data_IF_638248460257
#
_entry.id   IF_638248460257
#
_cell.length_a   1.000
_cell.length_b   1.000
_cell.length_c   1.000
_cell.angle_alpha   90.00
_cell.angle_beta   90.00
_cell.angle_gamma   90.00
#
_symmetry.space_group_name_H-M   'P 1'
#
loop_
_entity.id
_entity.type
_entity.pdbx_description
1 polymer ?
#
# COMPACT_ATOMS: atom_id res chain seq x y z
N UNK A 1 -76.81 -20.42 35.88
CA UNK A 1 -76.32 -20.34 36.96
C UNK A 1 -74.78 -19.61 36.94
N UNK A 2 -74.75 -18.80 38.04
CA UNK A 2 -73.17 -18.38 37.54
C UNK A 2 -71.83 -18.69 37.52
N UNK A 3 -71.07 -17.85 36.27
CA UNK A 3 -69.62 -18.30 36.22
C UNK A 3 -69.19 -17.40 37.15
N UNK A 4 -68.40 -18.60 37.73
CA UNK A 4 -66.56 -17.83 38.17
C UNK A 4 -65.46 -18.29 38.00
N UNK A 5 -64.68 -17.41 37.38
CA UNK A 5 -63.32 -17.12 37.02
C UNK A 5 -62.60 -17.69 37.85
N UNK A 6 -61.32 -18.13 37.21
CA UNK A 6 -59.78 -18.49 37.60
C UNK A 6 -58.91 -18.29 37.07
N UNK A 7 -58.87 -17.32 36.79
CA UNK A 7 -57.37 -16.98 35.99
C UNK A 7 -56.12 -17.39 36.51
N UNK A 8 -55.18 -17.95 36.27
CA UNK A 8 -53.70 -18.43 36.78
C UNK A 8 -53.39 -17.78 35.78
N UNK A 9 -52.31 -16.98 36.50
CA UNK A 9 -50.96 -16.19 35.93
C UNK A 9 -49.98 -17.43 35.71
N UNK A 10 -49.63 -17.29 34.40
CA UNK A 10 -48.61 -18.15 33.92
C UNK A 10 -47.26 -16.38 33.82
N UNK A 11 -46.08 -16.93 35.45
CA UNK A 11 -45.06 -15.77 35.05
C UNK A 11 -44.58 -16.40 34.10
N UNK A 12 -44.02 -15.84 32.94
CA UNK A 12 -43.07 -16.32 32.11
C UNK A 12 -41.49 -15.28 32.66
N UNK A 13 -40.95 -16.18 33.08
CA UNK A 13 -39.16 -15.71 33.45
C UNK A 13 -38.57 -15.73 32.35
N UNK A 14 -38.36 -14.74 32.02
CA UNK A 14 -37.58 -14.07 30.82
C UNK A 14 -36.07 -14.23 31.48
N UNK A 15 -35.41 -14.95 31.64
CA UNK A 15 -34.10 -15.30 31.14
C UNK A 15 -33.01 -14.47 30.21
N UNK A 16 -32.68 -13.27 30.36
CA UNK A 16 -31.91 -12.60 30.02
C UNK A 16 -30.47 -13.08 30.18
N UNK A 17 -30.23 -14.05 29.12
CA UNK A 17 -28.76 -14.10 29.00
C UNK A 17 -28.16 -13.16 28.52
N UNK A 18 -27.17 -12.26 29.43
CA UNK A 18 -26.45 -11.64 28.97
C UNK A 18 -25.49 -12.12 28.47
N UNK A 19 -24.88 -11.90 26.88
CA UNK A 19 -24.02 -12.17 26.37
C UNK A 19 -22.85 -10.94 26.75
N UNK A 20 -22.08 -11.76 27.10
CA UNK A 20 -20.86 -11.25 27.59
C UNK A 20 -20.36 -10.60 25.69
N UNK A 21 -20.27 -9.65 25.80
CA UNK A 21 -19.83 -9.28 24.23
C UNK A 21 -18.12 -9.36 24.51
N UNK A 22 -17.93 -10.41 23.04
CA UNK A 22 -16.23 -11.16 22.80
C UNK A 22 -15.56 -9.76 23.39
N UNK A 23 -14.13 -10.38 24.07
CA UNK A 23 -13.56 -9.43 24.26
C UNK A 23 -13.22 -8.51 22.98
N UNK A 24 -13.25 -7.29 23.13
CA UNK A 24 -12.45 -6.50 22.17
C UNK A 24 -11.03 -6.72 21.67
N UNK A 25 -11.41 -7.25 19.96
CA UNK A 25 -9.97 -7.51 19.80
C UNK A 25 -8.68 -7.18 20.14
N UNK A 26 -8.05 -7.65 21.12
CA UNK A 26 -6.49 -7.13 22.02
C UNK A 26 -5.58 -7.20 21.02
N UNK A 27 -4.80 -6.15 21.18
CA UNK A 27 -3.74 -5.34 20.65
C UNK A 27 -2.40 -5.51 22.30
N UNK A 28 -1.39 -6.40 21.90
CA UNK A 28 -0.51 -6.19 23.34
C UNK A 28 1.07 -5.71 22.36
N UNK A 29 1.51 -4.60 23.22
CA UNK A 29 2.61 -4.28 23.23
C UNK A 29 3.53 -4.51 24.06
N UNK A 30 4.84 -5.06 23.62
CA UNK A 30 5.96 -5.25 24.16
C UNK A 30 7.14 -4.12 24.04
N UNK A 31 7.79 -3.15 24.70
CA UNK A 31 8.70 -2.73 24.85
C UNK A 31 10.37 -3.82 24.38
N UNK A 32 10.57 -3.15 22.95
CA UNK A 32 11.89 -4.26 23.07
C UNK A 32 13.15 -3.85 23.11
N UNK A 33 13.13 -2.29 24.14
CA UNK A 33 14.21 -1.90 24.82
C UNK A 33 13.94 -0.20 24.92
N UNK A 34 15.66 0.22 24.92
CA UNK A 34 15.98 1.57 25.32
C UNK A 34 15.60 1.83 23.33
N UNK A 35 15.63 3.12 23.14
CA UNK A 35 15.82 4.00 21.92
C UNK A 35 16.84 3.77 21.44
N UNK A 36 17.35 3.13 19.88
CA UNK A 36 18.46 2.96 19.26
C UNK A 36 18.63 4.06 18.78
N UNK A 37 19.78 4.58 18.11
CA UNK A 37 20.10 5.93 17.34
C UNK A 37 19.82 5.23 15.67
N UNK A 38 19.39 5.95 14.40
CA UNK A 38 19.53 5.90 13.37
C UNK A 38 20.17 5.20 12.49
N UNK A 39 21.40 5.55 13.16
CA UNK A 39 22.59 4.94 12.54
C UNK A 39 23.02 3.39 13.02
N UNK A 40 22.57 2.71 13.93
CA UNK A 40 22.21 1.45 14.61
C UNK A 40 21.27 1.02 13.82
N UNK A 41 20.46 1.14 13.38
CA UNK A 41 19.27 0.59 12.85
C UNK A 41 19.02 1.00 11.00
N UNK A 42 20.39 1.30 10.74
CA UNK A 42 20.57 1.96 9.47
C UNK A 42 19.58 3.12 8.89
N UNK A 43 18.92 3.53 9.43
CA UNK A 43 17.31 4.37 9.33
C UNK A 43 18.01 6.48 9.69
N UNK A 44 19.00 6.43 8.92
CA UNK A 44 19.49 7.70 9.62
C UNK A 44 18.97 8.85 7.98
N UNK A 45 18.54 8.09 7.09
CA UNK A 45 17.93 8.81 5.63
C UNK A 45 16.48 8.94 6.43
N UNK A 46 15.44 8.42 7.08
CA UNK A 46 14.65 9.10 7.77
C UNK A 46 14.42 10.09 8.30
N UNK A 47 15.73 10.58 8.79
CA UNK A 47 15.68 11.77 9.75
C UNK A 47 16.40 12.89 8.63
N UNK A 48 16.93 12.42 7.53
CA UNK A 48 16.63 13.79 6.65
C UNK A 48 15.73 14.14 5.69
N UNK A 49 14.21 14.41 7.07
CA UNK A 49 13.14 15.07 6.86
C UNK A 49 12.86 16.27 6.02
N UNK A 50 11.68 15.99 5.30
CA UNK A 50 11.95 16.67 3.94
C UNK A 50 11.69 18.38 4.30
N UNK A 51 12.73 19.12 3.40
CA UNK A 51 13.26 20.18 3.47
C UNK A 51 12.20 21.33 2.99
N UNK A 52 12.16 22.56 3.08
CA UNK A 52 11.68 23.71 2.01
C UNK A 52 12.59 23.48 0.28
N UNK A 53 13.34 22.97 0.36
CA UNK A 53 14.49 23.07 -0.16
C UNK A 53 14.04 21.49 -1.23
N UNK A 54 13.54 20.78 -0.72
CA UNK A 54 13.24 19.35 -1.33
C UNK A 54 12.24 19.65 -2.23
N UNK A 55 12.33 18.52 -3.53
CA UNK A 55 11.15 18.79 -5.08
C UNK A 55 9.64 17.77 -3.73
N UNK A 56 8.74 18.62 -3.80
CA UNK A 56 7.37 18.41 -3.28
C UNK A 56 6.81 17.19 -3.18
N UNK A 57 7.10 16.16 -4.45
CA UNK A 57 6.69 15.24 -4.47
C UNK A 57 8.03 14.20 -3.21
N UNK A 58 9.10 14.46 -3.37
CA UNK A 58 9.85 13.50 -2.67
C UNK A 58 9.70 13.55 -0.89
N UNK A 59 8.90 14.96 -0.70
CA UNK A 59 8.68 15.09 1.05
C UNK A 59 7.51 14.82 0.83
N UNK A 60 6.41 14.67 -0.02
CA UNK A 60 5.64 13.78 0.34
C UNK A 60 5.48 12.48 0.23
N UNK A 61 6.36 11.66 -0.47
CA UNK A 61 6.29 10.12 -0.23
C UNK A 61 7.50 10.09 0.81
N UNK A 62 8.22 10.98 1.17
CA UNK A 62 9.15 10.55 2.41
C UNK A 62 8.04 10.72 3.67
N UNK A 63 7.12 11.54 3.90
CA UNK A 63 6.23 11.54 5.08
C UNK A 63 4.83 10.69 4.88
N UNK A 64 4.86 9.70 3.94
CA UNK A 64 3.83 8.49 3.85
C UNK A 64 4.86 7.40 4.22
N UNK A 65 6.34 7.21 4.24
CA UNK A 65 7.47 6.16 4.80
C UNK A 65 7.07 6.37 6.11
N UNK A 66 7.06 7.47 6.72
CA UNK A 66 7.11 7.90 8.54
C UNK A 66 5.60 7.60 9.30
N UNK A 67 5.04 7.54 8.13
CA UNK A 67 3.28 7.57 8.94
C UNK A 67 2.73 8.86 8.88
N UNK A 68 3.27 10.25 8.33
CA UNK A 68 3.00 11.15 8.48
C UNK A 68 2.43 12.03 7.06
N UNK A 69 1.57 11.28 6.80
CA UNK A 69 0.51 11.74 5.54
C UNK A 69 -0.11 13.01 5.83
N UNK A 70 -0.15 13.08 7.00
CA UNK A 70 -0.85 14.28 7.61
C UNK A 70 -0.02 15.40 7.50
N UNK A 71 1.25 15.51 7.37
CA UNK A 71 2.10 16.46 7.04
C UNK A 71 2.16 16.70 5.75
N UNK A 72 2.09 15.74 5.08
CA UNK A 72 2.02 15.66 3.49
C UNK A 72 0.87 16.59 2.85
N UNK A 73 -0.12 16.40 3.59
CA UNK A 73 -1.35 17.14 3.16
C UNK A 73 -1.45 18.34 3.34
N UNK A 74 -0.98 18.47 4.50
CA UNK A 74 -0.62 20.07 5.14
C UNK A 74 0.16 20.99 3.89
N UNK A 75 1.30 20.16 3.20
CA UNK A 75 1.36 20.95 2.32
C UNK A 75 1.29 21.41 1.10
N UNK A 76 -0.37 21.38 0.94
CA UNK A 76 -1.25 21.38 -0.25
C UNK A 76 -0.96 20.39 -1.37
N UNK A 77 -0.31 19.36 -1.21
CA UNK A 77 0.31 18.80 -2.44
C UNK A 77 -1.37 17.69 -2.77
N UNK A 78 -1.25 17.81 -4.29
CA UNK A 78 -2.23 17.71 -5.11
C UNK A 78 -3.07 16.34 -4.65
N UNK A 79 -2.35 15.31 -4.36
CA UNK A 79 -2.86 14.04 -4.04
C UNK A 79 -3.52 13.91 -2.78
N UNK A 80 -3.38 15.11 -1.83
CA UNK A 80 -4.20 15.01 -0.99
C UNK A 80 -6.14 15.69 -0.97
N UNK A 81 -6.07 16.69 -2.49
CA UNK A 81 -6.92 17.42 -2.73
C UNK A 81 -7.99 16.87 -3.58
N UNK A 82 -9.35 17.17 -4.20
CA UNK A 82 -10.42 16.75 -4.71
C UNK A 82 -9.68 16.95 -6.44
N UNK A 83 -10.02 15.42 -7.25
CA UNK A 83 -9.97 16.16 -8.33
C UNK A 83 -11.02 15.20 -8.96
N UNK A 84 -11.81 16.03 -10.01
CA UNK A 84 -12.75 15.59 -10.50
C UNK A 84 -13.19 14.18 -11.25
N UNK A 85 -14.31 13.77 -11.06
CA UNK A 85 -14.50 12.30 -11.18
C UNK A 85 -15.78 12.47 -11.74
N UNK A 86 -16.34 11.28 -12.66
CA UNK A 86 -17.90 11.59 -13.06
C UNK A 86 -17.42 9.44 -13.03
N UNK A 87 -18.71 9.17 -12.38
CA UNK A 87 -18.98 8.02 -11.54
C UNK A 87 -19.29 7.02 -12.93
N UNK A 88 -18.83 5.97 -13.30
CA UNK A 88 -19.53 5.01 -13.61
C UNK A 88 -21.16 5.01 -13.48
N UNK A 89 -21.84 4.79 -15.06
CA UNK A 89 -23.50 4.51 -14.26
C UNK A 89 -23.91 3.57 -13.85
N UNK A 90 -23.56 2.09 -13.45
CA UNK A 90 -23.82 1.40 -12.56
C UNK A 90 -22.55 0.91 -11.67
N UNK A 91 -21.70 1.27 -11.38
CA UNK A 91 -20.64 0.98 -10.40
C UNK A 91 -21.02 1.00 -9.09
N UNK A 92 -20.44 -0.01 -8.29
CA UNK A 92 -20.56 -0.38 -7.11
C UNK A 92 -20.38 1.03 -6.28
N UNK A 93 -20.85 0.52 -4.95
CA UNK A 93 -20.50 2.28 -3.84
C UNK A 93 -20.01 1.54 -2.86
N UNK A 94 -19.24 0.80 -2.50
CA UNK A 94 -18.51 -0.05 -1.38
C UNK A 94 -17.07 -0.57 -2.37
N UNK A 95 -16.38 -0.87 -1.03
CA UNK A 95 -14.98 -1.32 -1.20
C UNK A 95 -14.93 -2.50 -1.70
N UNK A 96 -15.76 -3.30 -1.04
CA UNK A 96 -15.55 -5.11 -1.58
C UNK A 96 -16.09 -5.04 -2.96
N UNK A 97 -17.28 -4.45 -3.46
CA UNK A 97 -17.39 -4.90 -4.40
C UNK A 97 -16.60 -4.31 -5.46
N UNK A 98 -16.67 -3.14 -5.30
CA UNK A 98 -15.48 -2.10 -5.87
C UNK A 98 -14.51 -3.54 -6.97
N UNK A 99 -13.52 -3.96 -5.33
CA UNK A 99 -12.47 -4.78 -5.71
C UNK A 99 -13.21 -5.84 -6.39
N UNK A 100 -14.14 -6.34 -6.07
CA UNK A 100 -14.51 -7.93 -6.69
C UNK A 100 -14.97 -7.41 -8.55
N UNK A 101 -15.72 -6.19 -8.71
CA UNK A 101 -15.72 -5.79 -9.92
C UNK A 101 -14.61 -5.76 -10.72
N UNK A 102 -13.32 -5.52 -10.16
CA UNK A 102 -11.93 -5.29 -11.12
C UNK A 102 -11.26 -6.50 -10.75
N UNK A 103 -11.59 -7.36 -9.93
CA UNK A 103 -10.93 -8.93 -10.13
C UNK A 103 -12.07 -9.62 -11.22
N UNK A 104 -13.01 -9.64 -11.50
CA UNK A 104 -14.25 -9.92 -12.42
C UNK A 104 -13.63 -9.62 -13.85
N UNK A 105 -13.23 -8.34 -13.87
CA UNK A 105 -12.51 -8.29 -15.17
C UNK A 105 -11.37 -8.57 -15.58
N UNK A 106 -10.85 -9.10 -14.61
CA UNK A 106 -9.60 -9.43 -14.65
C UNK A 106 -9.61 -10.70 -14.86
N UNK A 107 -10.38 -11.43 -14.39
CA UNK A 107 -10.57 -13.36 -15.25
C UNK A 107 -9.89 -13.40 -16.31
N UNK A 108 -10.26 -12.28 -17.47
CA UNK A 108 -10.08 -12.91 -18.92
C UNK A 108 -8.46 -12.75 -19.18
N UNK A 109 -7.90 -11.25 -18.25
CA UNK A 109 -7.04 -10.90 -18.34
C UNK A 109 -5.30 -11.52 -17.91
N UNK A 110 -4.73 -12.25 -18.00
CA UNK A 110 -3.24 -12.94 -17.69
C UNK A 110 -2.17 -12.31 -17.39
N UNK A 111 -2.36 -10.57 -17.62
CA UNK A 111 -1.79 -9.21 -17.19
C UNK A 111 -2.76 -8.26 -16.50
N UNK A 112 -2.57 -8.16 -14.95
CA UNK A 112 -3.50 -7.16 -14.76
C UNK A 112 -1.93 -6.20 -14.07
N UNK A 113 -2.22 -4.84 -14.73
CA UNK A 113 -1.46 -3.56 -13.80
C UNK A 113 -2.08 -2.62 -13.14
N UNK A 114 -1.51 -2.18 -11.88
CA UNK A 114 -2.35 -1.06 -10.52
C UNK A 114 -1.32 -0.07 -10.31
N UNK A 115 -1.59 0.74 -10.95
CA UNK A 115 -0.51 1.78 -10.22
C UNK A 115 -1.61 2.26 -9.00
N UNK A 116 -0.13 3.12 -8.00
CA UNK A 116 -0.32 3.44 -6.79
C UNK A 116 0.15 5.16 -7.42
N UNK A 117 -0.02 5.76 -6.26
CA UNK A 117 0.68 6.77 -5.60
C UNK A 117 1.42 6.66 -4.77
N UNK A 118 2.72 7.08 -4.67
CA UNK A 118 3.69 6.67 -3.66
C UNK A 118 3.78 7.63 -2.40
N UNK A 119 2.70 8.93 -2.32
CA UNK A 119 2.54 9.39 -1.19
C UNK A 119 0.67 9.17 -0.39
N UNK A 120 0.03 8.09 -1.42
CA UNK A 120 -1.26 7.79 -0.54
C UNK A 120 -1.14 6.48 -0.58
N UNK A 121 -1.02 5.99 1.32
CA UNK A 121 -0.63 4.70 1.29
C UNK A 121 -2.28 3.84 1.39
N UNK A 122 -3.21 4.38 0.71
CA UNK A 122 -4.42 3.63 0.64
C UNK A 122 -4.75 3.21 -0.37
N UNK A 123 -4.04 3.26 -1.23
CA UNK A 123 -3.55 2.68 -2.59
C UNK A 123 -3.17 1.24 -2.32
N UNK A 124 -2.33 0.96 -1.55
CA UNK A 124 -1.75 -0.30 -1.43
C UNK A 124 -2.54 -1.06 -0.64
N UNK A 125 -3.04 -0.49 0.02
CA UNK A 125 -3.96 -1.54 0.87
C UNK A 125 -5.26 -2.20 0.26
N UNK A 126 -5.85 -1.18 -1.25
CA UNK A 126 -6.40 -1.83 -2.39
C UNK A 126 -5.49 -2.25 -3.25
N UNK A 127 -4.31 -2.47 -3.64
CA UNK A 127 -3.67 -3.29 -3.65
C UNK A 127 -3.39 -4.70 -2.72
N UNK A 128 -3.60 -4.57 -1.46
CA UNK A 128 -3.87 -5.64 -0.68
C UNK A 128 -5.08 -6.68 -1.11
N UNK A 129 -5.94 -6.17 -1.44
CA UNK A 129 -7.50 -6.48 -1.19
C UNK A 129 -7.39 -7.04 -2.64
N UNK A 130 -7.08 -6.96 -3.77
CA UNK A 130 -6.80 -7.05 -5.10
C UNK A 130 -6.06 -8.59 -5.13
N UNK A 131 -4.82 -9.24 -4.53
CA UNK A 131 -4.31 -9.74 -4.37
C UNK A 131 -5.19 -10.95 -3.90
N UNK A 132 -6.07 -10.29 -2.75
CA UNK A 132 -7.14 -11.77 -2.28
C UNK A 132 -7.92 -11.84 -3.21
N UNK A 133 -8.56 -10.86 -3.92
CA UNK A 133 -9.44 -11.20 -4.61
C UNK A 133 -9.04 -11.61 -6.14
N UNK A 134 -8.01 -11.47 -6.71
CA UNK A 134 -7.45 -11.90 -7.61
C UNK A 134 -7.06 -13.55 -8.05
N UNK A 135 -6.74 -14.38 -6.83
CA UNK A 135 -5.98 -15.35 -6.34
C UNK A 135 -6.85 -16.56 -6.90
N UNK A 136 -8.09 -16.31 -6.62
CA UNK A 136 -9.45 -17.58 -7.18
C UNK A 136 -9.10 -17.36 -8.78
N UNK A 137 -8.52 -16.63 -9.45
CA UNK A 137 -8.50 -16.20 -10.73
C UNK A 137 -7.45 -16.77 -11.19
N UNK A 138 -6.43 -17.34 -10.91
CA UNK A 138 -4.97 -17.84 -11.70
C UNK A 138 -4.02 -16.98 -11.30
N UNK A 139 -4.24 -15.88 -10.36
CA UNK A 139 -3.21 -14.68 -10.03
C UNK A 139 -2.33 -15.77 -9.16
N UNK A 140 -0.79 -15.97 -9.30
CA UNK A 140 0.34 -16.38 -8.71
C UNK A 140 1.59 -15.63 -8.23
N UNK A 141 1.69 -14.76 -9.19
CA UNK A 141 3.01 -14.16 -9.90
C UNK A 141 2.53 -12.46 -9.52
N UNK A 142 3.61 -11.98 -8.66
CA UNK A 142 3.47 -10.53 -8.01
C UNK A 142 4.41 -9.78 -8.27
N UNK A 143 4.67 -9.05 -9.01
CA UNK A 143 5.51 -8.04 -9.44
C UNK A 143 4.95 -6.63 -8.74
N UNK A 144 6.33 -6.04 -8.17
CA UNK A 144 5.93 -4.52 -7.68
C UNK A 144 7.20 -3.63 -8.03
N UNK A 145 6.74 -2.17 -8.16
CA UNK A 145 7.77 -1.29 -8.45
C UNK A 145 8.34 -1.45 -7.22
N UNK A 146 9.09 -1.47 -6.56
CA UNK A 146 9.98 -1.57 -5.43
C UNK A 146 10.98 -2.84 -5.10
N UNK A 147 10.63 -4.10 -5.77
CA UNK A 147 11.50 -5.30 -5.65
C UNK A 147 13.03 -4.90 -6.50
N UNK A 148 14.39 -4.72 -6.24
CA UNK A 148 15.14 -4.48 -6.49
C UNK A 148 15.77 -5.47 -7.26
N UNK A 149 15.86 -5.36 -8.81
CA UNK A 149 16.94 -6.56 -9.46
C UNK A 149 18.26 -6.68 -8.88
N UNK A 150 18.67 -7.66 -8.56
CA UNK A 150 20.49 -7.81 -8.95
C UNK A 150 21.08 -7.75 -10.36
N UNK A 151 22.13 -7.20 -10.49
CA UNK A 151 23.17 -7.38 -11.39
C UNK A 151 23.79 -8.65 -11.70
N UNK A 152 23.81 -9.58 -10.56
CA UNK A 152 24.62 -11.26 -10.80
C UNK A 152 23.54 -11.57 -9.48
N UNK A 153 23.59 -13.06 -9.63
CA UNK A 153 22.69 -13.72 -8.31
C UNK A 153 20.91 -13.20 -8.70
N UNK A 154 20.31 -13.93 -7.03
CA UNK A 154 19.15 -13.71 -6.64
C UNK A 154 18.54 -12.43 -6.27
N UNK A 155 17.70 -11.91 -6.90
CA UNK A 155 17.04 -10.72 -6.26
C UNK A 155 16.83 -10.75 -4.59
N UNK A 156 17.25 -10.09 -3.98
CA UNK A 156 16.60 -9.87 -2.75
C UNK A 156 15.28 -10.26 -2.45
N UNK A 157 14.16 -9.99 -3.24
CA UNK A 157 12.44 -10.58 -2.73
C UNK A 157 12.66 -12.09 -2.92
N UNK A 158 13.37 -12.18 -3.99
CA UNK A 158 13.66 -14.20 -4.27
C UNK A 158 14.77 -14.71 -3.16
N UNK A 159 15.63 -14.13 -2.38
CA UNK A 159 16.38 -14.66 -1.23
C UNK A 159 15.62 -15.06 -0.27
N UNK A 160 14.80 -13.97 0.26
CA UNK A 160 13.88 -13.75 1.00
C UNK A 160 12.43 -14.53 0.76
N UNK A 161 12.04 -15.34 -0.10
CA UNK A 161 11.27 -15.91 -0.64
C UNK A 161 10.13 -16.97 1.13
N UNK A 162 11.46 -17.79 1.22
CA UNK A 162 10.75 -18.63 2.56
C UNK A 162 10.29 -17.66 3.68
N UNK A 163 10.98 -16.47 3.72
CA UNK A 163 10.25 -15.87 5.15
C UNK A 163 8.52 -15.52 5.18
N UNK A 164 8.12 -15.89 6.13
CA UNK A 164 6.80 -15.62 6.49
C UNK A 164 6.09 -14.05 6.39
N UNK A 165 7.33 -13.06 6.76
CA UNK A 165 7.30 -11.62 6.96
C UNK A 165 8.11 -10.83 5.63
N UNK A 166 7.43 -9.82 5.21
CA UNK A 166 9.05 -9.02 3.74
C UNK A 166 10.02 -8.54 4.83
N UNK A 167 11.02 -8.23 4.22
CA UNK A 167 12.15 -7.79 4.41
C UNK A 167 12.50 -6.49 3.94
N UNK A 168 13.64 -5.68 5.01
CA UNK A 168 13.32 -4.28 4.79
C UNK A 168 14.32 -4.42 3.16
N UNK A 169 15.20 -5.65 2.94
CA UNK A 169 15.74 -5.32 2.03
C UNK A 169 15.39 -5.88 0.16
N UNK A 170 14.05 -5.97 0.99
CA UNK A 170 13.20 -6.47 -0.60
C UNK A 170 13.33 -5.50 -1.69
N UNK A 171 13.07 -4.26 -1.10
CA UNK A 171 13.20 -3.07 -2.06
C UNK A 171 12.52 -1.66 -1.05
N UNK A 172 12.92 -0.73 -1.95
CA UNK A 172 12.99 0.77 -1.15
C UNK A 172 10.94 0.87 -0.92
N UNK A 173 10.23 0.59 -1.30
CA UNK A 173 8.90 1.10 -1.32
C UNK A 173 8.37 0.58 -0.22
N UNK A 174 8.33 -1.13 0.04
CA UNK A 174 8.42 -1.75 0.37
C UNK A 174 8.86 -1.77 2.18
N UNK A 175 9.47 -0.53 2.66
CA UNK A 175 10.06 -0.30 3.80
C UNK A 175 9.12 0.51 4.24
N UNK A 176 7.82 1.19 3.67
CA UNK A 176 6.38 1.31 3.80
C UNK A 176 5.68 0.34 4.67
N UNK A 177 4.84 0.43 5.91
CA UNK A 177 4.37 -0.30 6.81
C UNK A 177 2.96 -0.57 5.68
N UNK A 178 1.87 -0.10 4.80
CA UNK A 178 1.19 -0.31 3.88
C UNK A 178 1.59 -1.23 2.87
N UNK A 179 2.87 -0.67 2.28
CA UNK A 179 3.24 -1.87 1.14
C UNK A 179 3.54 -3.24 1.98
N UNK A 180 4.20 -3.08 3.20
CA UNK A 180 5.11 -4.12 4.09
C UNK A 180 3.68 -4.88 4.22
N UNK A 181 2.26 -4.53 4.48
CA UNK A 181 1.54 -5.38 4.51
C UNK A 181 1.07 -5.79 3.66
N UNK A 182 0.88 -5.51 1.84
CA UNK A 182 0.57 -5.90 0.93
C UNK A 182 1.71 -7.00 0.58
N UNK A 183 2.75 -6.91 0.81
CA UNK A 183 3.96 -7.73 0.82
C UNK A 183 3.38 -9.08 1.48
N UNK A 184 3.26 -8.83 2.70
CA UNK A 184 3.06 -10.31 3.82
C UNK A 184 1.21 -10.69 3.56
N UNK A 185 0.50 -9.89 2.91
CA UNK A 185 -0.71 -10.63 2.16
C UNK A 185 -0.41 -11.55 1.08
N UNK A 186 0.40 -11.11 0.24
CA UNK A 186 0.45 -11.79 -1.45
C UNK A 186 1.74 -13.12 -0.60
N UNK A 187 2.60 -13.05 0.09
CA UNK A 187 3.19 -14.30 1.18
C UNK A 187 2.18 -15.07 1.55
N UNK A 188 1.13 -14.89 2.23
CA UNK A 188 0.27 -15.52 2.79
C UNK A 188 -0.46 -16.77 2.07
N UNK A 189 -0.54 -15.71 0.84
CA UNK A 189 -1.72 -16.43 -0.45
C UNK A 189 -0.81 -17.11 -1.15
N UNK A 190 0.15 -16.91 -0.78
CA UNK A 190 1.14 -18.07 -1.98
C UNK A 190 1.46 -17.22 -3.57
N UNK A 191 1.57 -16.63 -3.39
CA UNK A 191 2.12 -15.78 -4.64
C UNK A 191 3.88 -15.59 -4.98
N UNK A 192 4.03 -16.07 -5.89
CA UNK A 192 5.77 -16.16 -6.15
C UNK A 192 5.72 -14.22 -6.38
N UNK A 193 6.57 -13.72 -5.72
CA UNK A 193 7.29 -12.72 -5.83
C UNK A 193 8.05 -12.09 -7.09
N UNK A 194 8.71 -11.18 -7.70
CA UNK A 194 9.22 -11.31 -8.74
C UNK A 194 9.97 -9.25 -8.82
N UNK A 195 10.93 -9.40 -8.98
CA UNK A 195 11.39 -8.15 -8.93
C UNK A 195 11.70 -7.94 -11.15
N UNK A 196 11.02 -6.65 -11.51
CA UNK A 196 11.54 -6.24 -12.33
C UNK A 196 12.26 -5.38 -12.59
N UNK A 197 12.42 -4.64 -11.47
CA UNK A 197 13.21 -3.03 -12.12
C UNK A 197 14.57 -3.01 -12.58
N UNK A 198 14.80 -1.92 -13.90
CA UNK A 198 16.22 -1.86 -14.22
C UNK A 198 17.34 -2.24 -13.19
N UNK A 199 18.45 -3.20 -14.13
CA UNK A 199 19.71 -3.40 -13.08
C UNK A 199 20.84 -2.13 -13.57
N UNK A 200 21.91 -1.87 -13.02
CA UNK A 200 22.71 -0.91 -13.27
C UNK A 200 23.10 -0.78 -14.63
N UNK A 201 23.07 -2.15 -15.07
CA UNK A 201 23.89 -2.13 -16.78
C UNK A 201 22.19 -1.90 -17.22
N UNK A 202 21.21 -2.20 -17.22
CA UNK A 202 20.11 -1.75 -17.74
C UNK A 202 20.13 0.23 -17.92
N UNK A 203 20.44 0.49 -16.32
CA UNK A 203 20.59 1.98 -16.26
C UNK A 203 20.54 3.10 -17.25
N UNK A 204 20.20 3.99 -17.87
CA UNK A 204 20.73 5.05 -18.81
C UNK A 204 22.21 5.45 -17.50
N UNK A 205 23.26 5.77 -18.48
CA UNK A 205 24.92 6.46 -17.84
C UNK A 205 24.21 7.35 -16.77
N UNK A 206 25.06 7.57 -16.06
CA UNK A 206 25.97 8.59 -15.29
C UNK A 206 25.50 10.21 -15.99
N UNK A 207 24.26 11.10 -15.48
CA UNK A 207 23.90 12.37 -16.08
C UNK A 207 23.62 12.61 -17.13
N UNK A 208 22.89 11.60 -17.69
CA UNK A 208 21.99 11.13 -19.05
C UNK A 208 20.83 12.62 -18.28
N UNK A 209 20.18 12.52 -19.53
CA UNK A 209 19.23 13.75 -19.46
C UNK A 209 17.75 12.96 -18.59
N UNK A 210 16.88 13.47 -18.35
CA UNK A 210 15.38 12.81 -17.47
C UNK A 210 14.38 12.39 -18.72
N UNK A 211 14.81 12.27 -19.76
CA UNK A 211 14.02 11.50 -21.34
C UNK A 211 14.47 10.50 -21.40
N UNK A 212 16.10 10.56 -21.60
CA UNK A 212 16.71 9.00 -21.51
C UNK A 212 16.59 8.58 -20.25
N UNK A 213 16.69 8.97 -19.10
CA UNK A 213 16.84 7.89 -17.90
C UNK A 213 15.14 7.60 -18.02
N UNK A 214 14.48 8.57 -18.19
CA UNK A 214 12.78 7.39 -18.07
C UNK A 214 12.83 6.33 -19.35
N UNK A 215 13.31 6.65 -20.12
CA UNK A 215 13.18 5.41 -21.68
C UNK A 215 14.30 4.37 -21.44
N UNK A 216 15.04 4.91 -20.09
CA UNK A 216 16.04 3.60 -20.50
C UNK A 216 14.97 2.82 -19.10
N UNK A 217 14.54 2.90 -18.43
CA UNK A 217 13.85 2.49 -16.78
C UNK A 217 12.56 2.02 -17.83
N UNK A 218 11.50 2.57 -18.71
CA UNK A 218 10.56 2.23 -18.94
C UNK A 218 10.79 0.54 -20.07
N UNK A 219 12.23 0.55 -20.41
CA UNK A 219 12.37 -0.13 -21.46
C UNK A 219 12.70 -1.90 -20.84
N UNK A 220 13.67 -1.06 -19.56
CA UNK A 220 14.19 -2.66 -18.90
C UNK A 220 13.18 -2.85 -18.13
N UNK A 221 12.43 -2.29 -17.31
CA UNK A 221 10.93 -2.58 -16.51
C UNK A 221 10.04 -3.76 -17.54
N UNK A 222 9.97 -3.09 -18.81
CA UNK A 222 9.43 -4.06 -19.61
C UNK A 222 9.46 -5.31 -20.08
N UNK A 223 11.33 -5.01 -20.34
CA UNK A 223 11.76 -6.68 -20.86
C UNK A 223 12.18 -7.73 -20.08
N UNK A 224 12.04 -6.92 -18.72
CA UNK A 224 12.29 -7.70 -17.37
C UNK A 224 11.01 -8.33 -17.00
N UNK A 225 9.85 -7.48 -17.71
CA UNK A 225 8.55 -8.07 -16.96
C UNK A 225 8.07 -9.38 -17.94
N UNK A 226 8.83 -8.77 -19.41
CA UNK A 226 8.73 -10.23 -20.35
C UNK A 226 9.12 -11.07 -20.71
N UNK A 227 10.01 -10.96 -20.03
CA UNK A 227 11.21 -11.99 -19.41
C UNK A 227 10.57 -13.19 -18.16
N UNK A 228 9.69 -12.57 -17.46
CA UNK A 228 9.45 -13.17 -16.00
C UNK A 228 8.01 -13.86 -17.09
N UNK A 229 7.41 -13.57 -17.72
CA UNK A 229 5.91 -14.05 -17.93
C UNK A 229 6.47 -15.09 -19.25
N UNK A 230 7.47 -14.77 -19.94
CA UNK A 230 8.09 -15.80 -20.99
C UNK A 230 8.64 -17.27 -19.55
N UNK A 231 8.87 -17.14 -18.73
CA UNK A 231 9.35 -18.01 -17.43
C UNK A 231 7.83 -18.86 -17.05
N UNK A 232 6.48 -17.81 -16.75
CA UNK A 232 5.45 -18.37 -16.35
C UNK A 232 4.92 -19.81 -17.00
N UNK A 233 4.28 -20.82 -16.23
CA UNK A 233 3.49 -21.32 -17.19
C UNK A 233 2.26 -20.44 -17.42
N UNK A 234 1.39 -21.27 -18.44
CA UNK A 234 0.95 -21.15 -19.50
C UNK A 234 -0.25 -20.73 -19.01
N UNK A 235 -1.23 -21.20 -18.02
CA UNK A 235 -2.17 -20.68 -17.13
C UNK A 235 -1.57 -19.79 -15.66
N UNK A 236 -0.60 -19.43 -15.46
CA UNK A 236 -0.08 -18.29 -14.56
C UNK A 236 -0.60 -16.89 -14.82
N UNK A 237 -0.97 -16.40 -14.35
CA UNK A 237 -1.36 -15.06 -14.36
C UNK A 237 -0.33 -14.20 -13.29
N UNK A 238 -0.30 -12.72 -13.72
CA UNK A 238 0.37 -11.96 -13.03
C UNK A 238 0.08 -10.51 -12.83
N UNK A 239 0.16 -10.33 -11.68
CA UNK A 239 -0.24 -8.63 -10.93
C UNK A 239 0.62 -8.03 -11.01
N UNK A 240 1.44 -6.87 -11.85
CA UNK A 240 2.05 -5.54 -11.59
C UNK A 240 1.62 -4.14 -10.54
N UNK A 241 2.03 -4.09 -9.56
CA UNK A 241 1.87 -3.14 -8.92
C UNK A 241 3.21 -1.94 -8.87
N UNK A 242 2.62 -0.95 -10.21
CA UNK A 242 3.14 0.18 -10.24
C UNK A 242 2.85 1.08 -9.73
N UNK A 243 3.99 3.11 -9.97
CA UNK A 243 3.63 4.25 -9.34
C UNK A 243 2.94 4.70 -10.63
N UNK A 244 2.21 5.65 -10.30
CA UNK A 244 1.49 6.56 -11.71
C UNK A 244 1.41 6.30 -13.03
N UNK A 245 2.69 6.73 -13.92
CA UNK A 245 2.30 6.65 -15.44
C UNK A 245 2.76 5.09 -15.79
N UNK A 246 3.21 4.71 -15.23
CA UNK A 246 3.65 3.03 -15.65
C UNK A 246 2.63 2.55 -15.96
N UNK A 247 1.49 2.38 -15.83
CA UNK A 247 0.06 1.89 -16.15
C UNK A 247 -0.10 1.91 -17.45
N UNK A 248 0.10 3.53 -17.89
CA UNK A 248 -0.26 4.10 -19.24
C UNK A 248 -0.07 3.17 -20.00
N UNK A 249 -1.38 2.37 -21.68
CA UNK A 249 -1.07 1.61 -22.93
C UNK A 249 -1.16 2.60 -23.84
N UNK A 250 -0.83 3.78 -23.49
CA UNK A 250 -0.95 4.93 -25.26
C UNK A 250 0.47 5.80 -24.84
N UNK A 251 0.98 6.37 -25.56
CA UNK A 251 1.86 7.66 -25.42
C UNK A 251 1.58 8.69 -24.78
N UNK A 252 1.99 9.24 -23.73
CA UNK A 252 1.83 10.29 -23.06
C UNK A 252 2.78 11.71 -23.25
N UNK A 253 2.32 13.08 -22.80
CA UNK A 253 3.25 13.96 -23.21
C UNK A 253 3.13 14.20 -24.42
N UNK A 254 4.23 15.65 -24.65
CA UNK A 254 3.91 16.04 -25.85
C UNK A 254 4.97 15.25 -27.14
N UNK A 255 5.77 14.65 -26.12
CA UNK A 255 6.85 14.09 -27.17
C UNK A 255 6.37 12.18 -27.36
N UNK A 256 5.00 12.36 -26.74
CA UNK A 256 4.81 10.94 -27.42
C UNK A 256 5.07 9.25 -26.30
N UNK A 257 5.71 10.37 -24.64
CA UNK A 257 6.84 8.71 -24.14
C UNK A 257 6.07 7.65 -24.27
N UNK A 258 6.62 6.53 -24.49
CA UNK A 258 5.73 5.33 -23.76
C UNK A 258 6.08 4.42 -22.28
N UNK A 259 5.55 4.54 -21.58
CA UNK A 259 5.61 4.16 -20.16
C UNK A 259 5.70 2.29 -20.61
N UNK A 260 5.77 1.74 -19.68
CA UNK A 260 6.03 0.29 -18.99
C UNK A 260 5.11 -0.38 -19.88
N UNK A 261 3.59 -0.27 -18.97
CA UNK A 261 3.08 -1.18 -19.58
C UNK A 261 2.43 -1.07 -21.11
N UNK A 262 2.64 0.14 -22.02
CA UNK A 262 2.61 0.40 -23.21
C UNK A 262 3.67 -0.69 -24.07
N UNK A 263 4.86 -0.22 -23.81
CA UNK A 263 6.13 -1.02 -24.29
C UNK A 263 5.97 -3.02 -23.73
N UNK A 264 5.42 -3.29 -22.83
CA UNK A 264 5.20 -4.20 -22.11
C UNK A 264 4.16 -5.15 -23.54
N UNK A 265 3.21 -4.29 -23.63
CA UNK A 265 2.27 -5.51 -24.61
C UNK A 265 2.90 -5.10 -25.53
N UNK A 266 3.52 -4.00 -26.65
CA UNK A 266 4.14 -4.32 -27.91
C UNK A 266 5.53 -5.26 -27.78
N UNK A 267 6.35 -5.71 -26.85
CA UNK A 267 6.47 -6.42 -26.58
C UNK A 267 6.44 -8.21 -26.15
N UNK A 268 5.37 -8.39 -25.68
CA UNK A 268 4.21 -9.61 -25.65
C UNK A 268 3.49 -9.99 -26.56
N UNK A 269 2.99 -9.01 -27.04
CA UNK A 269 1.42 -9.04 -27.66
C UNK A 269 0.23 -9.08 -26.40
N UNK A 270 0.23 -9.37 -25.11
CA UNK A 270 -0.58 -9.48 -24.70
C UNK A 270 -0.87 -7.81 -23.82
N UNK A 271 -2.58 -8.52 -23.91
CA UNK A 271 -3.31 -6.64 -23.80
C UNK A 271 -3.40 -6.87 -22.21
N UNK A 272 -2.36 -6.41 -21.37
CA UNK A 272 -3.12 -5.82 -19.48
C UNK A 272 -4.18 -5.47 -19.52
N UNK A 273 -4.57 -6.06 -18.33
CA UNK A 273 -6.22 -4.80 -17.60
C UNK A 273 -5.50 -3.58 -16.82
N UNK A 274 -5.18 -2.43 -17.37
CA UNK A 274 -4.73 -1.59 -16.65
C UNK A 274 -6.29 -0.43 -15.43
N UNK A 275 -5.48 -0.54 -14.04
CA UNK A 275 -6.01 -0.47 -13.36
C UNK A 275 -5.20 1.01 -12.54
N UNK A 276 -6.18 2.64 -12.95
CA UNK A 276 -5.04 3.31 -12.10
C UNK A 276 -6.19 4.41 -10.70
N UNK A 277 -5.60 4.32 -9.82
CA UNK A 277 -5.76 4.80 -8.56
C UNK A 277 -5.54 6.00 -8.65
N UNK A 278 -5.06 6.82 -9.89
CA UNK A 278 -4.36 8.09 -9.34
C UNK A 278 -4.51 9.09 -10.27
N UNK A 279 -5.89 9.27 -11.14
CA UNK A 279 -6.42 9.71 -12.11
C UNK A 279 -7.42 10.60 -11.59
N UNK A 280 -7.98 10.74 -10.72
CA UNK A 280 -9.58 11.31 -9.97
C UNK A 280 -9.53 10.85 -8.60
N UNK A 281 -9.58 11.56 -7.98
CA UNK A 281 -10.21 11.56 -6.31
C UNK A 281 -11.71 12.30 -6.21
N UNK A 282 -12.59 11.70 -4.90
CA UNK A 282 -13.39 12.39 -4.51
C UNK A 282 -13.72 12.94 -3.50
N UNK A 283 -14.12 14.16 -2.39
CA UNK A 283 -14.19 15.04 -1.49
C UNK A 283 -14.28 13.66 -0.48
N UNK A 284 -15.33 12.91 -0.48
CA UNK A 284 -15.65 11.85 0.46
C UNK A 284 -16.76 10.64 -0.36
N UNK A 285 -17.18 10.13 0.55
CA UNK A 285 -17.76 9.00 0.74
C UNK A 285 -17.16 7.51 0.51
N UNK A 286 -17.54 6.43 -0.41
CA UNK A 286 -17.21 4.97 -0.75
C UNK A 286 -16.44 5.19 -1.79
N UNK A 287 -14.96 4.56 -2.41
CA UNK A 287 -14.31 4.21 -3.31
C UNK A 287 -15.53 3.82 -4.61
N UNK A 288 -15.27 4.02 -5.84
CA UNK A 288 -15.89 3.84 -6.98
C UNK A 288 -15.35 3.64 -8.36
N UNK A 289 -15.89 2.95 -9.51
CA UNK A 289 -15.26 3.04 -10.31
C UNK A 289 -15.54 4.25 -11.64
N UNK A 290 -14.86 5.20 -11.74
CA UNK A 290 -14.85 6.52 -12.77
C UNK A 290 -14.67 6.45 -14.06
N UNK A 291 -15.35 7.08 -14.83
CA UNK A 291 -15.42 7.34 -16.48
C UNK A 291 -13.64 7.86 -16.54
N UNK A 292 -12.61 7.50 -17.69
CA UNK A 292 -11.68 8.44 -17.82
C UNK A 292 -12.24 10.05 -17.82
N UNK A 293 -10.85 10.62 -16.78
CA UNK A 293 -11.54 11.80 -17.34
C UNK A 293 -11.28 12.79 -18.63
N UNK A 294 -11.89 13.31 -18.93
CA UNK A 294 -11.82 13.48 -20.47
C UNK A 294 -10.40 14.45 -21.03
N UNK A 295 -9.68 15.01 -19.86
CA UNK A 295 -8.24 15.70 -20.27
C UNK A 295 -7.62 14.51 -20.27
N UNK A 296 -7.70 13.40 -20.37
CA UNK A 296 -6.95 11.90 -20.62
C UNK A 296 -6.80 11.21 -22.02
N UNK A 297 -5.85 11.21 -22.79
CA UNK A 297 -6.23 10.46 -23.81
C UNK A 297 -7.36 9.05 -23.84
N UNK A 298 -7.79 8.90 -24.76
CA UNK A 298 -8.42 7.63 -24.89
C UNK A 298 -7.37 6.45 -25.05
N UNK A 299 -7.85 5.00 -23.91
CA UNK A 299 -7.57 3.91 -24.08
C UNK A 299 -6.48 4.34 -22.79
N UNK A 300 -6.29 5.23 -22.25
CA UNK A 300 -5.09 5.12 -21.04
C UNK A 300 -4.41 4.31 -20.31
N UNK A 301 -5.83 4.32 -19.65
CA UNK A 301 -6.04 2.81 -19.32
C UNK A 301 -7.35 2.31 -18.99
N UNK A 302 -8.04 1.18 -18.76
CA UNK A 302 -8.78 0.38 -18.73
C UNK A 302 -9.61 0.46 -17.51
N UNK A 303 -9.55 1.06 -16.59
CA UNK A 303 -10.25 1.06 -15.03
C UNK A 303 -9.96 2.24 -14.60
N UNK A 304 -10.38 3.46 -14.10
CA UNK A 304 -10.19 4.27 -13.19
C UNK A 304 -10.84 4.21 -12.03
N UNK A 305 -10.61 3.54 -10.70
CA UNK A 305 -10.40 3.80 -9.25
C UNK A 305 -10.42 4.87 -8.34
N UNK A 306 -11.44 5.71 -8.51
CA UNK A 306 -11.15 6.84 -7.22
C UNK A 306 -11.41 6.62 -6.36
N UNK A 307 -10.55 6.87 -5.16
CA UNK A 307 -10.77 6.79 -3.99
C UNK A 307 -11.14 8.29 -3.26
N UNK A 308 -12.20 8.25 -2.50
CA UNK A 308 -12.33 9.38 -1.65
C UNK A 308 -11.09 10.25 -0.88
N UNK A 309 -10.37 11.31 -1.04
CA UNK A 309 -9.41 11.76 -0.56
C UNK A 309 -9.21 11.52 1.21
N UNK A 310 -7.67 11.20 1.72
CA UNK A 310 -7.52 10.73 2.77
C UNK A 310 -7.78 11.72 3.59
N UNK A 311 -8.64 11.68 4.55
CA UNK A 311 -9.37 12.19 5.81
C UNK A 311 -8.41 11.78 7.11
N UNK A 312 -7.77 12.84 8.17
CA UNK A 312 -7.36 12.51 9.14
C UNK A 312 -7.63 12.77 10.44
N UNK A 313 -7.37 11.57 11.40
CA UNK A 313 -8.03 11.57 13.13
C UNK A 313 -7.04 11.12 13.31
N UNK A 314 -7.10 12.32 14.68
CA UNK A 314 -5.43 11.82 15.31
C UNK A 314 -3.89 11.93 14.38
N UNK A 315 -3.83 12.80 13.88
CA UNK A 315 -3.12 12.79 12.48
C UNK A 315 -2.51 11.84 12.00
N UNK A 316 -3.55 10.57 11.87
CA UNK A 316 -3.67 9.83 11.31
C UNK A 316 -4.36 9.59 10.21
N UNK A 317 -4.00 8.84 9.20
CA UNK A 317 -4.22 8.42 7.58
C UNK A 317 -6.29 7.89 8.57
N UNK A 318 -6.91 8.16 8.56
CA UNK A 318 -8.64 7.78 8.74
C UNK A 318 -9.21 6.25 8.29
N UNK A 319 -8.08 6.21 7.30
CA UNK A 319 -8.88 4.78 6.37
C UNK A 319 -8.13 3.42 6.68
N UNK A 320 -6.86 3.71 7.67
CA UNK A 320 -6.65 2.22 8.26
C UNK A 320 -7.32 1.58 9.69
N UNK A 321 -8.17 2.82 10.25
CA UNK A 321 -9.09 2.60 11.05
C UNK A 321 -10.34 1.67 10.43
N UNK A 322 -10.52 2.53 9.48
CA UNK A 322 -11.71 2.39 8.49
C UNK A 322 -11.55 0.44 8.10
N UNK A 323 -10.42 -0.19 8.26
CA UNK A 323 -9.76 -1.11 7.53
C UNK A 323 -10.02 -1.90 8.57
N UNK A 324 -9.99 -1.62 10.12
CA UNK A 324 -10.28 -2.04 11.27
C UNK A 324 -9.16 -2.00 12.14
N UNK A 325 -7.97 -1.49 12.27
CA UNK A 325 -6.89 -0.78 12.76
C UNK A 325 -7.01 -0.42 14.49
N UNK A 326 -6.83 -0.61 15.15
CA UNK A 326 -7.34 -0.13 16.73
C UNK A 326 -5.71 1.30 16.89
N UNK A 327 -6.00 2.34 17.39
CA UNK A 327 -5.50 3.09 17.87
C UNK A 327 -4.81 2.88 18.88
N UNK A 328 -3.44 2.29 19.02
CA UNK A 328 -2.31 2.20 20.72
C UNK A 328 -1.58 3.36 20.68
N UNK A 329 -1.74 3.86 21.90
CA UNK A 329 -0.89 4.99 22.51
C UNK A 329 0.32 4.23 22.47
N UNK A 330 1.34 5.20 21.68
CA UNK A 330 2.65 4.84 22.24
C UNK A 330 3.02 4.90 23.88
N UNK A 331 4.10 4.02 24.17
CA UNK A 331 4.43 3.64 25.79
C UNK A 331 5.18 5.12 26.21
N UNK A 332 4.80 5.45 27.38
CA UNK A 332 5.53 6.78 28.14
C UNK A 332 6.77 6.88 28.31
N UNK A 333 7.12 5.97 28.22
CA UNK A 333 8.79 5.61 28.33
C UNK A 333 9.58 5.43 26.89
N UNK A 334 8.98 5.37 26.23
CA UNK A 334 9.45 5.47 24.69
C UNK A 334 8.97 6.86 24.36
N UNK A 335 8.28 7.88 24.40
CA UNK A 335 7.98 9.14 24.72
C UNK A 335 8.99 9.95 24.98
N UNK A 336 9.86 9.82 26.38
CA UNK A 336 10.53 10.33 26.42
C UNK A 336 12.11 11.41 26.40
N UNK A 337 11.87 11.65 24.64
CA UNK A 337 12.46 11.84 24.48
C UNK A 337 12.09 13.71 23.64
N UNK A 338 13.15 14.35 24.26
CA UNK A 338 13.33 16.26 24.16
C UNK A 338 13.80 16.49 22.82
N UNK A 339 13.54 15.18 21.68
CA UNK A 339 14.05 15.12 20.56
C UNK A 339 13.02 14.17 19.64
N UNK A 340 12.89 14.39 18.23
CA UNK A 340 12.18 13.66 17.23
C UNK A 340 12.56 12.52 17.79
N UNK A 341 11.80 11.62 17.49
CA UNK A 341 11.72 9.75 17.22
C UNK A 341 10.82 9.09 16.10
N UNK A 342 11.41 7.82 15.70
CA UNK A 342 10.40 7.11 14.76
C UNK A 342 10.19 5.69 15.38
N UNK A 343 8.61 5.62 16.15
CA UNK A 343 8.22 4.53 16.93
C UNK A 343 7.89 3.07 15.48
N UNK A 344 8.12 2.38 15.61
CA UNK A 344 7.67 1.11 14.74
C UNK A 344 7.38 -0.23 15.83
N UNK A 345 6.07 -0.63 15.40
CA UNK A 345 6.08 -1.72 15.88
C UNK A 345 5.90 -3.27 14.62
N UNK A 346 6.22 -4.32 15.43
CA UNK A 346 6.57 -5.47 14.78
C UNK A 346 5.46 -6.51 15.10
N UNK A 347 5.40 -7.60 14.23
CA UNK A 347 4.72 -8.49 14.85
C UNK A 347 5.42 -9.12 16.11
N UNK A 348 4.95 -9.82 16.89
CA UNK A 348 5.45 -10.40 17.47
C UNK A 348 6.23 -12.07 17.08
N UNK A 349 7.62 -12.06 17.50
CA UNK A 349 8.60 -13.43 16.64
C UNK A 349 9.22 -13.11 15.76
N UNK A 350 8.75 -11.66 15.17
CA UNK A 350 9.66 -11.39 13.86
C UNK A 350 11.01 -10.26 14.23
N UNK A 351 12.01 -10.80 13.59
CA UNK A 351 13.30 -9.54 13.67
C UNK A 351 12.92 -8.21 13.44
N UNK A 352 13.83 -7.41 13.50
CA UNK A 352 14.02 -6.06 13.51
C UNK A 352 14.21 -5.87 11.99
N UNK A 353 15.02 -6.71 11.14
CA UNK A 353 14.65 -6.58 9.48
C UNK A 353 13.22 -6.84 9.18
N UNK A 354 12.81 -7.09 9.90
CA UNK A 354 10.96 -7.31 8.92
C UNK A 354 11.13 -6.15 8.46
N UNK A 355 9.96 -5.78 7.82
CA UNK A 355 8.90 -4.07 7.86
C UNK A 355 8.17 -4.41 8.67
N UNK A 356 8.03 -3.31 9.47
CA UNK A 356 7.24 -2.72 10.46
C UNK A 356 5.08 -2.88 10.35
N UNK A 357 5.04 -3.81 11.04
CA UNK A 357 3.13 -3.12 10.88
C UNK A 357 2.89 -2.28 10.78
N UNK A 358 3.49 -1.14 11.39
CA UNK A 358 3.08 0.07 11.64
C UNK A 358 4.42 1.00 12.06
N UNK A 359 4.66 2.35 11.31
CA UNK A 359 5.27 3.61 11.86
C UNK A 359 4.77 4.64 12.21
N UNK A 360 5.13 5.31 12.64
CA UNK A 360 4.85 6.98 13.12
C UNK A 360 6.56 7.44 13.68
N UNK A 361 6.54 8.65 12.54
CA UNK A 361 7.41 9.99 13.26
C UNK A 361 6.74 10.31 14.03
N UNK A 362 7.40 11.27 15.38
CA UNK A 362 6.67 11.56 16.39
C UNK A 362 8.20 13.29 16.84
N UNK A 363 7.77 14.45 16.57
CA UNK A 363 8.00 15.46 16.65
C UNK A 363 8.09 15.78 18.21
N UNK A 364 8.82 16.21 19.53
CA UNK A 364 9.10 16.80 20.63
C UNK A 364 7.14 17.05 21.05
N UNK A 365 6.88 15.95 21.74
CA UNK A 365 5.84 16.58 22.47
C UNK A 365 4.17 15.72 22.04
N UNK A 366 4.64 15.44 20.86
CA UNK A 366 3.54 14.43 19.99
C UNK A 366 3.26 13.52 20.25
N UNK A 367 1.82 12.85 20.50
CA UNK A 367 0.97 11.72 21.41
C UNK A 367 0.37 11.35 20.04
N UNK A 368 0.59 10.87 18.77
CA UNK A 368 0.05 10.46 17.75
C UNK A 368 0.40 8.72 17.90
N UNK A 369 -0.79 8.37 18.13
CA UNK A 369 -1.04 6.69 17.95
C UNK A 369 -0.27 5.92 16.73
N UNK A 370 0.20 4.88 17.18
CA UNK A 370 -0.07 3.86 16.32
C UNK A 370 -1.31 3.34 15.90
N UNK A 371 -1.37 2.34 14.85
CA UNK A 371 -2.45 2.22 14.19
C UNK A 371 -2.23 0.75 13.31
N UNK A 372 -2.52 -0.61 14.60
CA UNK A 372 -2.37 -1.88 14.89
C UNK A 372 -3.68 -2.67 14.61
N UNK A 373 -3.74 -3.43 13.73
CA UNK A 373 -4.48 -4.95 13.54
C UNK A 373 -4.78 -5.19 15.10
N UNK A 374 -5.47 -6.14 15.18
CA UNK A 374 -5.16 -7.28 16.29
C UNK A 374 -4.33 -7.99 16.64
N UNK A 375 -3.65 -8.75 17.37
CA UNK A 375 -2.18 -9.10 17.49
C UNK A 375 -1.17 -9.07 18.75
N UNK A 376 -0.15 -9.43 18.81
CA UNK A 376 1.17 -8.90 19.89
C UNK A 376 1.95 -8.82 18.94
N UNK A 377 2.53 -7.19 19.07
CA UNK A 377 3.81 -6.23 18.81
C UNK A 377 4.78 -6.05 19.47
N UNK A 378 6.03 -6.09 19.23
CA UNK A 378 7.70 -5.66 19.61
C UNK A 378 7.17 -4.29 18.91
N UNK A 379 7.50 -3.26 20.35
CA UNK A 379 7.42 -2.09 19.86
C UNK A 379 9.40 -1.21 20.08
N UNK A 380 9.80 -0.39 19.23
CA UNK A 380 10.74 0.14 19.65
C UNK A 380 10.78 1.75 19.19
N UNK A 381 11.64 2.35 19.98
CA UNK A 381 11.98 3.42 19.44
C UNK A 381 13.16 3.45 18.58
N UNK A 382 13.46 4.67 17.53
CA UNK A 382 14.73 4.95 17.08
C UNK A 382 14.96 6.67 17.59
N UNK A 383 16.15 7.05 17.35
CA UNK A 383 16.24 8.49 17.83
C UNK A 383 17.54 8.92 16.72
N UNK A 384 17.00 10.03 16.34
CA UNK A 384 18.34 10.64 15.26
C UNK A 384 19.94 10.44 15.90
N UNK A 385 20.39 10.41 14.98
CA UNK A 385 22.16 9.71 15.20
C UNK A 385 22.61 11.05 15.93
N UNK A 386 23.58 10.90 16.90
CA UNK A 386 23.86 12.41 17.90
C UNK A 386 24.82 12.54 16.87
N UNK A 387 24.55 14.36 16.85
CA UNK A 387 25.90 14.96 16.57
C UNK A 387 27.14 15.13 17.15
#
# INVERSE_FOLDING_TARGET
MNWRQAVSGIAILASACASVPPPSPAVTLEIAGAPLSAEETGQAFFYRLPGSDDPAGIAAQTWSMLGREDRAAMTGDAEYLPRACTSMPTTPRDRESVVEAIATRAATSRIVIVNESHKVTRHRETVRELLEALRPFGFTVYAAETFSNAEDGADPVAKHSDLAWPHVHDGYYSREPAFGRAVREAKRLGYQMVAYEETPSQSAPDGADRATSIAARETAQAANLAAILAGMGPDEKLLVHVGYSHAAEVPLGENGDLWMAARLKALTGIDPLTVSQTLCSSEGGEPFLAILPADRPAGMVDIVLSHPVTRFRDQRAAWRRDAGDIAIRVPVELRRANQPLIIEAFVAGEPFDAVPMDRVYLEPGEDIPLLLPPGNYRVRAVIPTSR
#
